data_IF_113745346451
#
_entry.id   IF_113745346451
#
_cell.length_a   1.000
_cell.length_b   1.000
_cell.length_c   1.000
_cell.angle_alpha   90.00
_cell.angle_beta   90.00
_cell.angle_gamma   90.00
#
_symmetry.space_group_name_H-M   'P 1'
#
loop_
_entity.id
_entity.type
_entity.pdbx_description
1 polymer ?
#
# COMPACT_ATOMS: atom_id res chain seq x y z
N UNK A 1 16.13 -14.66 8.44
CA UNK A 1 15.91 -13.24 9.07
C UNK A 1 16.83 -13.44 10.39
N UNK A 2 17.02 -13.80 11.41
CA UNK A 2 17.91 -14.37 12.80
C UNK A 2 19.47 -13.43 12.34
N UNK A 3 19.89 -14.15 11.58
CA UNK A 3 21.82 -13.78 11.15
C UNK A 3 21.44 -12.19 10.61
N UNK A 4 20.47 -12.09 9.79
CA UNK A 4 20.44 -10.74 8.89
C UNK A 4 20.38 -9.25 10.38
N UNK A 5 19.30 -9.88 11.53
CA UNK A 5 19.27 -9.34 12.48
C UNK A 5 20.10 -8.67 13.24
N UNK A 6 20.96 -10.30 13.46
CA UNK A 6 22.16 -9.83 14.47
C UNK A 6 23.43 -9.07 13.94
N UNK A 7 23.38 -9.00 12.27
CA UNK A 7 24.39 -8.00 11.48
C UNK A 7 23.73 -6.47 11.67
N UNK A 8 22.32 -6.37 12.22
CA UNK A 8 22.14 -5.03 11.72
C UNK A 8 20.92 -5.00 10.76
N UNK A 9 20.69 -5.63 9.94
CA UNK A 9 19.97 -5.78 8.66
C UNK A 9 18.81 -6.34 8.92
N UNK A 10 17.54 -5.73 8.20
CA UNK A 10 16.43 -6.45 7.86
C UNK A 10 16.29 -6.95 6.41
N UNK A 11 15.59 -7.99 7.12
CA UNK A 11 15.64 -9.07 5.61
C UNK A 11 13.82 -10.17 5.66
N UNK A 12 13.86 -10.21 4.24
CA UNK A 12 12.41 -10.60 3.86
C UNK A 12 12.41 -11.56 2.93
N UNK A 13 12.31 -12.75 2.78
CA UNK A 13 12.46 -13.62 1.72
C UNK A 13 11.00 -14.49 1.59
N UNK A 14 10.37 -14.27 0.29
CA UNK A 14 9.35 -14.78 -0.24
C UNK A 14 9.59 -15.96 -1.25
N UNK A 15 9.42 -17.62 -0.43
CA UNK A 15 10.01 -18.68 -0.95
C UNK A 15 9.75 -19.13 -2.19
N UNK A 16 8.45 -18.66 -2.80
CA UNK A 16 7.80 -18.91 -3.83
C UNK A 16 8.38 -18.29 -5.24
N UNK A 17 9.07 -17.36 -4.83
CA UNK A 17 10.16 -16.97 -6.12
C UNK A 17 11.16 -16.79 -6.05
N UNK A 18 11.72 -17.06 -5.35
CA UNK A 18 12.93 -16.43 -4.30
C UNK A 18 13.51 -15.26 -4.45
N UNK A 19 12.86 -14.53 -3.67
CA UNK A 19 12.75 -13.63 -3.92
C UNK A 19 13.25 -12.81 -2.47
N UNK A 20 14.68 -11.98 -2.37
CA UNK A 20 15.02 -11.39 -1.01
C UNK A 20 14.89 -9.85 -1.04
N UNK A 21 14.42 -9.27 -0.01
CA UNK A 21 14.64 -7.93 0.33
C UNK A 21 15.67 -7.53 1.25
N UNK A 22 16.73 -7.23 1.34
CA UNK A 22 17.79 -7.01 2.58
C UNK A 22 17.80 -5.25 2.46
N UNK A 23 18.03 -4.92 3.54
CA UNK A 23 17.76 -3.22 4.15
C UNK A 23 18.81 -3.25 4.97
N UNK A 24 19.59 -2.06 4.74
CA UNK A 24 20.41 -1.89 6.02
C UNK A 24 19.86 -0.29 6.36
N UNK A 25 19.74 -0.49 7.87
CA UNK A 25 19.00 1.04 8.12
C UNK A 25 19.90 2.05 8.50
N UNK A 26 21.30 1.42 8.68
CA UNK A 26 22.07 2.47 8.88
C UNK A 26 23.16 3.74 7.76
N UNK A 27 23.00 2.57 6.73
CA UNK A 27 23.17 3.47 4.95
C UNK A 27 22.17 3.42 4.41
N UNK A 28 20.71 3.49 4.83
CA UNK A 28 19.55 3.51 4.46
C UNK A 28 19.81 3.13 2.72
N UNK A 29 20.37 1.59 2.45
CA UNK A 29 20.12 1.08 1.33
C UNK A 29 19.54 -0.34 0.99
N UNK A 30 19.22 -0.45 0.42
CA UNK A 30 17.93 -1.43 -0.05
C UNK A 30 18.51 -2.51 -1.51
N UNK A 31 18.71 -3.78 -0.77
CA UNK A 31 19.26 -4.38 -2.31
C UNK A 31 17.96 -5.51 -1.90
N UNK A 32 17.73 -5.74 -3.74
CA UNK A 32 16.34 -6.63 -4.12
C UNK A 32 17.46 -7.55 -5.15
N UNK A 33 16.88 -9.15 -4.60
CA UNK A 33 17.42 -10.31 -5.22
C UNK A 33 16.34 -10.73 -6.25
N UNK A 34 16.54 -11.16 -7.71
CA UNK A 34 15.52 -11.78 -7.76
C UNK A 34 15.93 -12.89 -9.16
N UNK A 35 15.22 -13.68 -9.49
CA UNK A 35 15.98 -14.88 -10.52
C UNK A 35 15.87 -13.98 -12.04
N UNK A 36 15.13 -12.99 -12.02
CA UNK A 36 14.90 -12.19 -13.88
C UNK A 36 14.10 -10.72 -13.21
N UNK A 37 14.63 -9.82 -13.74
CA UNK A 37 13.81 -8.62 -13.89
C UNK A 37 12.18 -8.37 -13.66
N UNK A 38 11.37 -9.59 -14.21
CA UNK A 38 10.01 -9.66 -14.25
C UNK A 38 9.61 -10.75 -12.67
N UNK A 39 10.52 -11.30 -12.11
CA UNK A 39 10.45 -12.39 -11.07
C UNK A 39 10.04 -11.65 -9.81
N UNK A 40 9.22 -10.80 -9.59
CA UNK A 40 8.45 -9.94 -8.59
C UNK A 40 7.03 -10.49 -8.08
N UNK A 41 7.34 -10.24 -6.91
CA UNK A 41 5.54 -10.47 -6.53
C UNK A 41 4.67 -9.93 -6.95
N UNK A 42 3.37 -10.77 -7.05
CA UNK A 42 2.39 -9.77 -8.12
C UNK A 42 2.12 -8.48 -7.62
N UNK A 43 2.21 -8.40 -6.11
CA UNK A 43 1.46 -6.99 -5.39
C UNK A 43 2.60 -6.15 -5.50
N UNK A 44 3.87 -6.33 -5.80
CA UNK A 44 4.84 -5.17 -5.97
C UNK A 44 4.75 -3.83 -7.09
N UNK A 45 3.74 -4.37 -7.89
CA UNK A 45 3.35 -3.02 -9.08
C UNK A 45 2.40 -2.48 -8.30
N UNK A 46 1.69 -2.83 -7.51
CA UNK A 46 0.69 -1.96 -6.06
C UNK A 46 1.22 -1.70 -5.49
N UNK A 47 1.88 -1.34 -4.73
CA UNK A 47 2.80 -1.31 -3.47
C UNK A 47 4.67 -1.30 -3.58
N UNK A 48 5.24 -0.61 -4.67
CA UNK A 48 6.73 -0.81 -4.85
C UNK A 48 7.53 -0.70 -3.59
N UNK A 49 8.46 -1.37 -3.51
CA UNK A 49 9.64 -0.36 -2.26
C UNK A 49 8.45 -1.34 -0.81
N UNK A 50 7.41 -1.51 -0.85
CA UNK A 50 6.28 -1.73 0.76
C UNK A 50 7.67 -2.24 1.90
N UNK A 51 8.23 -3.15 1.14
CA UNK A 51 9.01 -3.65 2.82
C UNK A 51 10.35 -2.72 3.33
N UNK A 52 11.09 -2.10 2.28
CA UNK A 52 12.25 -1.09 2.10
C UNK A 52 11.05 0.10 3.21
N UNK A 53 9.99 0.96 2.80
CA UNK A 53 9.42 1.74 3.12
C UNK A 53 8.90 1.36 4.55
N UNK A 54 8.29 0.34 4.49
CA UNK A 54 8.10 0.03 5.77
C UNK A 54 8.91 -0.04 7.26
N UNK A 55 10.46 -0.41 6.99
CA UNK A 55 11.39 -0.67 7.14
C UNK A 55 12.22 0.66 7.72
N UNK A 56 11.69 1.36 6.86
CA UNK A 56 12.65 2.93 6.60
C UNK A 56 11.67 3.66 7.42
N UNK A 57 10.32 3.62 7.40
CA UNK A 57 9.32 4.59 8.34
C UNK A 57 9.01 4.04 9.61
N UNK A 58 9.30 2.96 9.61
CA UNK A 58 9.44 2.34 10.82
C UNK A 58 10.90 2.77 12.23
N UNK A 59 11.72 2.80 11.70
CA UNK A 59 12.85 3.19 12.33
C UNK A 59 12.46 4.76 12.83
N UNK A 60 11.95 5.05 12.38
CA UNK A 60 11.44 6.83 12.41
C UNK A 60 10.40 6.69 13.02
N UNK A 61 9.75 6.17 14.01
CA UNK A 61 8.48 5.92 14.98
C UNK A 61 7.15 5.49 14.19
N UNK A 62 7.05 5.67 12.56
CA UNK A 62 6.16 5.42 11.91
C UNK A 62 5.50 4.24 12.12
N UNK A 63 4.29 4.29 11.43
CA UNK A 63 3.35 3.04 11.22
C UNK A 63 2.97 2.53 9.95
N UNK A 64 3.65 1.77 8.80
CA UNK A 64 2.98 1.32 8.08
C UNK A 64 1.49 0.65 7.88
N UNK A 65 -0.02 0.95 7.83
CA UNK A 65 -0.86 0.62 8.14
C UNK A 65 -1.95 0.42 6.90
N UNK A 66 -2.25 -1.08 6.54
CA UNK A 66 -3.28 -1.47 5.89
C UNK A 66 -4.49 -0.94 6.27
N UNK A 67 -5.11 0.23 5.31
CA UNK A 67 -6.07 1.16 5.68
C UNK A 67 -6.46 1.67 4.74
N UNK A 68 -7.94 1.85 4.44
CA UNK A 68 -8.84 3.75 3.69
C UNK A 68 -8.44 4.85 4.53
N UNK A 69 -8.47 5.66 4.26
CA UNK A 69 -8.52 7.06 4.88
C UNK A 69 -9.58 8.49 3.90
N UNK A 70 -10.62 8.81 4.87
CA UNK A 70 -10.95 9.90 4.39
C UNK A 70 -11.20 11.25 5.19
N UNK A 71 -11.02 12.28 4.68
CA UNK A 71 -10.89 13.31 5.32
C UNK A 71 -12.17 14.48 4.98
N UNK A 72 -11.63 16.19 5.71
CA UNK A 72 -12.39 17.09 5.25
C UNK A 72 -11.78 17.85 6.20
N UNK A 73 -11.56 19.09 5.57
CA UNK A 73 -10.42 20.42 6.47
C UNK A 73 -9.75 19.96 7.12
N UNK A 74 -8.59 18.74 6.34
CA UNK A 74 -7.26 18.69 7.38
C UNK A 74 -8.13 17.52 8.25
N UNK A 75 -8.61 17.13 8.95
CA UNK A 75 -9.17 16.36 9.61
C UNK A 75 -9.61 15.09 8.73
N UNK A 76 -9.58 13.83 9.22
CA UNK A 76 -9.42 12.65 9.05
C UNK A 76 -9.96 11.13 9.75
N UNK A 77 -10.48 10.26 9.46
CA UNK A 77 -10.85 9.22 9.95
C UNK A 77 -10.24 7.96 9.33
N UNK A 78 -9.26 6.89 9.96
CA UNK A 78 -9.00 5.77 9.41
C UNK A 78 -9.74 4.67 9.16
N UNK A 79 -10.00 3.97 8.11
CA UNK A 79 -10.65 2.71 7.97
C UNK A 79 -10.24 1.58 8.05
N UNK A 80 -10.09 0.52 9.06
CA UNK A 80 -9.58 -0.50 9.54
C UNK A 80 -10.77 -1.66 9.23
N UNK A 81 -10.22 -2.79 8.83
CA UNK A 81 -10.82 -4.37 8.41
C UNK A 81 -10.23 -5.03 7.97
N UNK A 82 -10.24 -6.10 7.75
CA UNK A 82 -10.62 -6.90 7.10
C UNK A 82 -10.52 -6.85 5.24
N UNK A 83 -9.56 -7.81 4.43
CA UNK A 83 -9.86 -7.77 2.87
C UNK A 83 -11.17 -7.58 2.78
N UNK A 84 -11.91 -7.06 1.34
CA UNK A 84 -13.10 -6.98 1.66
C UNK A 84 -13.85 -6.65 2.43
N UNK A 85 -13.79 -6.50 3.18
CA UNK A 85 -14.80 -5.03 4.42
C UNK A 85 -15.11 -3.87 4.20
N UNK A 86 -14.76 -3.67 2.86
CA UNK A 86 -15.50 -2.45 2.28
C UNK A 86 -14.61 -0.78 1.82
N UNK A 87 -13.78 -1.02 2.94
CA UNK A 87 -12.57 0.16 3.08
C UNK A 87 -12.70 0.90 2.02
N UNK A 88 -11.83 0.23 1.09
CA UNK A 88 -11.64 0.68 -0.53
C UNK A 88 -12.45 1.26 -1.46
N UNK A 89 -14.24 0.76 -1.08
CA UNK A 89 -15.23 1.38 -2.08
C UNK A 89 -15.57 2.07 -0.87
N UNK A 90 -15.39 2.29 0.13
CA UNK A 90 -15.67 3.73 1.19
C UNK A 90 -15.13 4.98 0.61
N UNK A 91 -13.68 4.29 0.58
CA UNK A 91 -12.68 5.70 0.47
C UNK A 91 -13.46 6.04 -0.78
N UNK A 92 -13.08 5.65 -1.86
CA UNK A 92 -13.51 5.47 -3.44
C UNK A 92 -14.89 6.64 -3.57
N UNK A 93 -16.05 6.25 -2.89
CA UNK A 93 -17.38 6.81 -3.17
C UNK A 93 -16.67 8.42 -2.20
N UNK A 94 -16.07 8.25 -0.89
CA UNK A 94 -16.09 9.34 -0.48
C UNK A 94 -15.29 10.54 -1.31
N UNK A 95 -14.49 10.19 -2.18
CA UNK A 95 -13.78 11.17 -3.12
C UNK A 95 -14.52 11.08 -4.34
N UNK A 96 -15.60 10.50 -4.33
CA UNK A 96 -16.70 11.08 -5.68
C UNK A 96 -17.86 12.08 -4.84
N UNK A 97 -17.43 12.30 -3.53
CA UNK A 97 -18.56 13.11 -3.20
C UNK A 97 -17.77 14.36 -2.22
N UNK A 98 -16.69 14.65 -3.13
CA UNK A 98 -15.78 15.45 -2.37
C UNK A 98 -15.39 15.51 -1.14
N UNK A 99 -14.55 14.45 -0.48
CA UNK A 99 -13.94 13.77 0.22
C UNK A 99 -12.17 14.02 0.05
N UNK A 100 -11.60 13.99 0.72
CA UNK A 100 -10.29 13.39 0.80
C UNK A 100 -9.57 12.36 1.19
N UNK A 101 -8.28 11.82 0.47
CA UNK A 101 -7.90 11.10 1.07
C UNK A 101 -6.49 10.81 0.98
N UNK A 102 -5.77 9.94 1.82
CA UNK A 102 -4.25 10.05 1.54
C UNK A 102 -3.64 8.34 1.20
N UNK A 103 -4.60 7.92 1.22
CA UNK A 103 -4.68 6.48 0.58
C UNK A 103 -5.54 5.49 1.23
N UNK A 104 -5.48 4.39 0.56
CA UNK A 104 -6.69 3.08 0.05
C UNK A 104 -6.10 1.50 1.22
N UNK A 105 -5.15 1.51 0.53
CA UNK A 105 -4.46 0.04 0.68
C UNK A 105 -3.72 0.54 1.55
N UNK A 106 -2.55 1.37 1.15
CA UNK A 106 -1.28 1.50 2.84
C UNK A 106 -1.70 2.88 2.89
N UNK A 107 -1.48 3.40 4.24
CA UNK A 107 -1.20 4.63 4.85
C UNK A 107 0.12 4.53 5.84
N UNK A 108 0.42 5.87 5.73
CA UNK A 108 1.74 5.89 6.40
C UNK A 108 0.87 6.24 7.79
N UNK A 109 1.08 6.06 9.18
CA UNK A 109 1.05 6.79 10.43
C UNK A 109 1.61 7.06 11.12
N UNK A 110 1.67 8.46 11.57
CA UNK A 110 2.48 9.21 12.72
C UNK A 110 1.98 9.55 13.80
N UNK A 111 2.58 9.18 14.50
CA UNK A 111 2.25 9.48 16.36
C UNK A 111 3.13 10.61 16.80
N UNK A 112 3.96 11.39 15.89
CA UNK A 112 5.25 12.26 17.04
C UNK A 112 4.46 13.51 17.60
N UNK A 113 3.65 13.66 16.88
CA UNK A 113 2.42 15.44 17.20
C UNK A 113 1.45 15.10 16.73
N UNK A 114 0.74 13.94 17.46
CA UNK A 114 -1.25 13.61 17.17
C UNK A 114 -0.88 12.66 16.23
N UNK A 115 -2.13 12.16 16.07
CA UNK A 115 -2.16 10.93 14.89
C UNK A 115 -2.10 11.89 13.68
N UNK A 116 -1.55 11.45 13.04
CA UNK A 116 -1.49 11.99 11.40
C UNK A 116 -1.42 10.81 10.61
N UNK A 117 -2.38 10.52 9.23
CA UNK A 117 -1.97 9.92 8.48
C UNK A 117 -1.48 10.35 7.27
N UNK A 118 -0.52 9.76 6.30
CA UNK A 118 0.64 10.58 5.06
C UNK A 118 0.69 9.53 3.90
N UNK A 119 0.43 10.12 2.76
CA UNK A 119 0.25 9.39 1.69
C UNK A 119 1.68 8.65 1.54
N UNK A 120 1.44 7.42 0.78
CA UNK A 120 2.94 6.64 0.20
C UNK A 120 2.16 5.60 -0.85
N UNK A 121 1.11 5.78 -1.16
CA UNK A 121 0.64 5.13 -2.33
C UNK A 121 -0.64 5.51 -3.30
N UNK A 122 -0.59 6.28 -4.17
CA UNK A 122 -1.90 6.94 -5.00
C UNK A 122 -2.34 5.68 -5.61
N UNK A 123 -1.89 4.28 -5.41
CA UNK A 123 -2.76 3.08 -6.27
C UNK A 123 -3.65 2.87 -5.28
N UNK A 124 -5.22 2.61 -6.58
CA UNK A 124 -6.33 2.27 -5.56
C UNK A 124 -7.41 0.72 -6.34
N UNK A 125 -7.65 0.06 -5.97
CA UNK A 125 -8.01 -1.49 -6.32
C UNK A 125 -9.86 -1.29 -5.96
N UNK A 126 -10.14 -1.81 -7.49
CA UNK A 126 -11.56 -2.37 -6.55
C UNK A 126 -12.06 -3.64 -7.68
N UNK A 127 -12.88 -4.47 -6.90
CA UNK A 127 -13.38 -5.33 -7.90
C UNK A 127 -14.16 -4.92 -9.01
N UNK A 128 -14.93 -6.28 -9.67
CA UNK A 128 -15.77 -5.52 -11.04
C UNK A 128 -17.24 -5.28 -10.11
N UNK A 129 -17.48 -5.92 -9.16
CA UNK A 129 -18.92 -5.09 -8.51
C UNK A 129 -18.58 -3.75 -8.15
N UNK A 130 -17.97 -3.81 -7.56
CA UNK A 130 -17.62 -1.96 -6.78
C UNK A 130 -17.26 -1.22 -7.92
N UNK A 131 -16.15 -1.14 -8.66
CA UNK A 131 -15.99 -0.83 -10.36
C UNK A 131 -17.24 -0.39 -11.01
N UNK A 132 -18.38 -0.90 -10.97
CA UNK A 132 -19.51 -0.70 -11.78
C UNK A 132 -20.76 0.08 -10.42
N UNK A 133 -20.47 -0.85 -9.32
CA UNK A 133 -21.24 0.22 -8.31
C UNK A 133 -21.28 1.80 -8.21
N UNK A 134 -19.78 1.98 -7.93
CA UNK A 134 -19.28 3.53 -8.17
C UNK A 134 -19.22 4.26 -9.42
N UNK A 135 -19.36 3.53 -10.53
CA UNK A 135 -19.95 4.18 -12.03
C UNK A 135 -18.42 4.47 -12.49
N UNK A 136 -17.77 3.60 -12.06
CA UNK A 136 -16.36 4.15 -12.53
C UNK A 136 -15.82 4.07 -13.89
N UNK A 137 -16.70 3.35 -14.54
CA UNK A 137 -16.49 3.25 -16.33
C UNK A 137 -16.36 4.23 -17.02
N UNK A 138 -17.50 5.07 -16.61
CA UNK A 138 -17.85 6.68 -17.26
C UNK A 138 -16.87 7.65 -16.88
N UNK A 139 -16.04 7.92 -16.04
CA UNK A 139 -15.04 8.05 -15.09
C UNK A 139 -13.85 8.17 -15.35
N UNK A 140 -13.15 7.00 -15.40
CA UNK A 140 -11.76 6.62 -15.77
C UNK A 140 -11.93 5.76 -17.23
N UNK A 141 -12.69 5.95 -17.86
CA UNK A 141 -12.74 5.43 -19.35
C UNK A 141 -12.43 3.96 -19.51
N UNK A 142 -12.53 3.00 -20.17
CA UNK A 142 -12.70 1.53 -20.41
C UNK A 142 -11.34 0.97 -19.39
N UNK A 143 -12.16 -0.11 -18.94
CA UNK A 143 -11.54 -0.85 -17.89
C UNK A 143 -10.46 -1.51 -17.96
N UNK A 144 -9.12 -1.06 -17.34
CA UNK A 144 -7.63 -2.21 -17.31
C UNK A 144 -8.02 -3.42 -16.99
N UNK A 145 -7.33 -4.37 -17.77
CA UNK A 145 -7.27 -5.95 -16.96
C UNK A 145 -6.91 -5.90 -15.55
N UNK A 146 -7.93 -6.76 -15.26
CA UNK A 146 -7.49 -7.61 -13.66
C UNK A 146 -6.35 -7.99 -13.14
N UNK A 147 -5.72 -7.39 -11.90
CA UNK A 147 -4.83 -7.70 -11.26
C UNK A 147 -4.82 -9.34 -11.07
N UNK A 148 -3.62 -9.78 -10.10
CA UNK A 148 -3.76 -11.07 -9.75
C UNK A 148 -4.75 -11.37 -8.56
N UNK A 149 -5.56 -10.23 -7.75
CA UNK A 149 -6.23 -10.51 -7.03
C UNK A 149 -8.08 -10.49 -7.18
N UNK A 150 -7.72 -10.26 -9.17
CA UNK A 150 -9.71 -9.98 -9.49
C UNK A 150 -9.92 -8.64 -9.51
N UNK A 151 -8.71 -7.59 -9.15
CA UNK A 151 -9.44 -6.25 -9.09
C UNK A 151 -8.95 -5.39 -10.16
N UNK A 152 -9.12 -4.22 -10.69
CA UNK A 152 -8.78 -3.02 -11.82
C UNK A 152 -8.35 -2.01 -10.62
N UNK A 153 -7.07 -2.04 -11.25
CA UNK A 153 -6.02 -0.66 -10.70
C UNK A 153 -6.61 0.37 -11.76
N UNK A 154 -6.67 1.89 -10.20
CA UNK A 154 -6.37 3.06 -10.93
C UNK A 154 -5.21 3.66 -10.03
N UNK A 155 -5.52 5.35 -10.35
CA UNK A 155 -4.79 6.36 -9.63
C UNK A 155 -5.81 7.31 -9.73
#
# INVERSE_FOLDING_TARGET
>A
AQKLAEAGLRGHHFHDLDFWQIYDPERRVGVQLMRSADAFPPWEPGAPLRAFLHWEYAARGMRLTHGGTLGLDGKGVLLAGAGGAGKSGTVVAGLLNGLDSVGDDYVLIDLDDGVRARPLFSTRKQDPKGFARLGLEGRLGPARPLNWQGKRVFH
#
